data_IF_091313002231
#
_entry.id   IF_091313002231
#
_cell.length_a   1.000
_cell.length_b   1.000
_cell.length_c   1.000
_cell.angle_alpha   90.00
_cell.angle_beta   90.00
_cell.angle_gamma   90.00
#
_symmetry.space_group_name_H-M   'P 1'
#
loop_
_entity.id
_entity.type
_entity.pdbx_description
1 polymer ?
#
# COMPACT_ATOMS: atom_id res chain seq x y z
N UNK A 1 -0.90 -8.00 -40.72
CA UNK A 1 -1.38 -6.45 -40.30
C UNK A 1 -1.75 -6.31 -39.22
N UNK A 2 -1.68 -6.77 -38.03
CA UNK A 2 -2.48 -6.20 -36.65
C UNK A 2 -0.89 -6.30 -35.84
N UNK A 3 0.18 -5.31 -35.36
CA UNK A 3 1.18 -5.13 -34.89
C UNK A 3 0.43 -4.55 -33.73
N UNK A 4 0.58 -4.84 -32.54
CA UNK A 4 0.20 -4.01 -31.48
C UNK A 4 1.01 -4.92 -30.44
N UNK A 5 2.06 -4.33 -29.92
CA UNK A 5 2.88 -5.00 -28.73
C UNK A 5 2.09 -4.64 -27.35
N UNK A 6 1.11 -5.90 -26.90
CA UNK A 6 0.39 -5.91 -25.81
C UNK A 6 1.66 -5.53 -24.52
N UNK A 7 1.56 -4.47 -24.01
CA UNK A 7 2.23 -3.98 -22.96
C UNK A 7 1.55 -4.83 -21.64
N UNK A 8 2.74 -6.02 -21.06
CA UNK A 8 2.50 -6.59 -19.99
C UNK A 8 3.09 -6.04 -18.99
N UNK A 9 2.23 -5.34 -17.70
CA UNK A 9 2.78 -4.68 -17.02
C UNK A 9 4.21 -5.60 -16.21
N UNK A 10 3.90 -6.58 -16.52
CA UNK A 10 5.46 -7.49 -15.72
C UNK A 10 6.75 -6.83 -16.16
N UNK A 11 6.85 -6.46 -17.44
CA UNK A 11 7.81 -5.45 -17.97
C UNK A 11 8.38 -4.41 -17.28
N UNK A 12 7.44 -3.73 -16.74
CA UNK A 12 8.02 -2.42 -15.74
C UNK A 12 8.56 -3.35 -14.95
N UNK A 13 10.35 -3.60 -15.11
CA UNK A 13 10.75 -3.84 -13.64
C UNK A 13 11.56 -2.01 -13.52
N UNK A 14 10.08 -1.90 -12.66
CA UNK A 14 10.91 -0.91 -10.79
C UNK A 14 11.88 -2.00 -10.67
N UNK A 15 12.88 -1.17 -10.21
CA UNK A 15 14.13 -2.32 -9.53
C UNK A 15 12.94 -2.79 -8.13
N UNK A 16 13.61 -3.95 -8.11
CA UNK A 16 13.38 -5.46 -7.29
C UNK A 16 14.09 -4.24 -6.10
N UNK A 17 13.32 -4.20 -4.32
CA UNK A 17 13.64 -3.06 -3.62
C UNK A 17 13.26 -2.00 -3.87
N UNK A 18 11.62 -1.63 -3.09
CA UNK A 18 11.59 -0.05 -2.30
C UNK A 18 9.91 -0.19 -2.43
N UNK A 19 9.12 -0.66 -2.63
CA UNK A 19 7.93 -0.70 -2.36
C UNK A 19 7.53 -2.10 -1.22
N UNK A 20 8.94 -3.22 -1.18
CA UNK A 20 8.89 -4.19 -0.49
C UNK A 20 9.12 -3.28 0.70
N UNK A 21 8.25 -3.65 2.06
CA UNK A 21 8.50 -3.38 3.43
C UNK A 21 9.21 -4.49 3.72
N UNK A 22 10.71 -5.23 3.62
CA UNK A 22 11.54 -5.44 4.61
C UNK A 22 12.87 -4.79 5.01
N UNK A 23 13.04 -4.01 6.15
CA UNK A 23 14.05 -3.30 6.50
C UNK A 23 14.67 -4.64 7.50
N UNK A 24 15.93 -5.18 6.98
CA UNK A 24 16.81 -5.50 7.62
C UNK A 24 18.16 -5.06 6.88
N UNK A 25 18.98 -4.06 7.85
CA UNK A 25 20.08 -3.53 7.39
C UNK A 25 21.22 -4.50 7.28
N UNK A 26 22.01 -5.22 6.37
CA UNK A 26 23.00 -5.52 6.44
C UNK A 26 23.82 -5.23 4.93
N UNK A 27 24.88 -4.44 5.03
CA UNK A 27 25.87 -3.88 4.16
C UNK A 27 26.51 -5.31 3.91
N UNK A 28 27.00 -5.49 2.78
CA UNK A 28 28.40 -6.63 2.24
C UNK A 28 27.73 -7.83 2.15
N UNK A 29 27.40 -8.06 1.00
CA UNK A 29 27.72 -9.58 0.72
C UNK A 29 27.37 -9.00 -1.39
N UNK A 30 28.30 -8.87 -2.23
CA UNK A 30 29.09 -9.77 -2.86
C UNK A 30 28.76 -9.81 -4.15
N UNK A 31 29.10 -9.56 -5.80
CA UNK A 31 28.37 -9.98 -6.78
C UNK A 31 28.21 -11.18 -7.19
N UNK A 32 27.56 -12.03 -7.52
CA UNK A 32 27.74 -13.19 -8.68
C UNK A 32 26.49 -13.30 -9.19
N UNK A 33 26.59 -12.50 -10.66
CA UNK A 33 25.94 -12.94 -11.40
C UNK A 33 26.71 -14.18 -12.47
N UNK A 34 26.48 -15.06 -12.65
CA UNK A 34 26.71 -15.91 -13.78
C UNK A 34 25.40 -17.29 -13.88
N UNK A 35 24.43 -16.99 -14.86
CA UNK A 35 24.13 -18.21 -15.87
C UNK A 35 22.41 -19.36 -15.14
N UNK A 36 22.03 -18.29 -14.62
CA UNK A 36 20.74 -19.33 -14.49
C UNK A 36 19.52 -18.91 -16.06
N UNK A 37 19.40 -17.66 -16.18
CA UNK A 37 18.15 -17.27 -17.14
C UNK A 37 17.44 -18.41 -18.64
N UNK A 38 18.28 -19.47 -18.88
CA UNK A 38 18.17 -20.27 -20.36
C UNK A 38 16.85 -21.15 -19.37
N UNK A 39 17.22 -21.67 -18.21
CA UNK A 39 15.87 -22.81 -17.46
C UNK A 39 14.74 -22.30 -17.28
N UNK A 40 15.01 -21.38 -16.90
CA UNK A 40 13.63 -20.32 -16.62
C UNK A 40 12.80 -19.90 -18.08
N UNK A 41 12.99 -19.40 -18.82
CA UNK A 41 12.09 -19.65 -19.96
C UNK A 41 11.46 -20.29 -20.11
N UNK A 42 12.06 -22.05 -20.39
CA UNK A 42 11.52 -23.20 -21.04
C UNK A 42 10.37 -23.84 -19.84
N UNK A 43 10.49 -23.92 -18.76
CA UNK A 43 9.84 -23.53 -17.90
C UNK A 43 8.26 -22.74 -17.60
N UNK A 44 8.67 -21.57 -18.16
CA UNK A 44 7.65 -20.91 -17.92
C UNK A 44 6.41 -20.55 -18.79
N UNK A 45 7.12 -21.43 -20.07
CA UNK A 45 6.43 -21.28 -21.60
C UNK A 45 5.63 -22.73 -21.33
N UNK A 46 6.14 -23.75 -20.74
CA UNK A 46 5.54 -24.81 -20.32
C UNK A 46 4.17 -24.70 -19.04
N UNK A 47 4.57 -23.75 -17.93
CA UNK A 47 3.27 -23.36 -17.17
C UNK A 47 2.33 -22.30 -17.99
N UNK A 48 2.64 -21.66 -18.83
CA UNK A 48 2.03 -20.91 -19.47
C UNK A 48 1.08 -21.89 -20.54
N UNK A 49 1.70 -22.92 -21.19
CA UNK A 49 1.22 -23.60 -22.44
C UNK A 49 -0.20 -24.68 -20.99
N UNK A 50 0.42 -24.67 -19.51
CA UNK A 50 -0.87 -25.13 -19.03
C UNK A 50 -1.91 -24.65 -18.65
N UNK A 51 -1.71 -23.61 -18.41
CA UNK A 51 -2.47 -22.74 -17.94
C UNK A 51 -3.52 -22.10 -18.69
N UNK A 52 -3.00 -22.26 -20.02
CA UNK A 52 -4.20 -21.98 -21.28
C UNK A 52 -5.06 -22.83 -21.59
N UNK A 53 -4.29 -24.03 -21.70
CA UNK A 53 -4.86 -25.32 -21.69
C UNK A 53 -6.13 -25.55 -20.58
N UNK A 54 -5.92 -25.42 -19.24
CA UNK A 54 -7.10 -25.30 -18.33
C UNK A 54 -8.14 -24.69 -18.87
N UNK A 55 -8.07 -22.84 -18.98
CA UNK A 55 -8.48 -22.08 -19.40
C UNK A 55 -9.54 -22.30 -20.59
N UNK A 56 -9.22 -23.15 -21.76
CA UNK A 56 -9.60 -23.25 -22.56
C UNK A 56 -10.56 -24.99 -22.25
N UNK A 57 -9.88 -25.58 -20.99
CA UNK A 57 -11.11 -26.99 -20.95
C UNK A 57 -12.27 -25.83 -20.21
N UNK A 58 -12.00 -25.25 -19.44
CA UNK A 58 -12.92 -24.39 -18.56
C UNK A 58 -14.28 -23.39 -18.97
N UNK A 59 -13.63 -23.12 -20.47
CA UNK A 59 -14.09 -22.58 -21.59
C UNK A 59 -15.33 -23.15 -21.96
N UNK A 60 -14.90 -24.16 -22.69
CA UNK A 60 -15.80 -25.42 -23.37
C UNK A 60 -17.19 -25.98 -22.18
N UNK A 61 -16.85 -25.85 -20.46
CA UNK A 61 -17.34 -26.41 -20.22
C UNK A 61 -18.41 -25.20 -19.76
N UNK A 62 -17.83 -23.83 -19.21
CA UNK A 62 -18.76 -22.76 -19.33
C UNK A 62 -18.15 -21.44 -19.54
N UNK A 63 -18.50 -21.32 -20.93
CA UNK A 63 -18.24 -19.97 -21.63
C UNK A 63 -18.47 -18.69 -20.89
N UNK A 64 -19.81 -18.74 -20.47
CA UNK A 64 -20.34 -17.38 -19.90
C UNK A 64 -19.45 -17.20 -18.54
N UNK A 65 -19.30 -17.96 -17.55
CA UNK A 65 -18.23 -17.11 -16.28
C UNK A 65 -16.89 -17.05 -16.38
N UNK A 66 -16.62 -18.25 -17.30
CA UNK A 66 -15.04 -17.62 -17.72
C UNK A 66 -14.98 -16.16 -18.29
N UNK A 67 -15.91 -15.95 -19.41
CA UNK A 67 -15.88 -14.43 -20.11
C UNK A 67 -16.20 -13.59 -18.92
N UNK A 68 -16.73 -13.45 -18.18
CA UNK A 68 -17.49 -12.80 -17.12
C UNK A 68 -16.42 -12.47 -16.19
N UNK A 69 -15.21 -13.97 -15.65
CA UNK A 69 -14.54 -13.43 -15.15
C UNK A 69 -13.14 -12.89 -15.66
N UNK A 70 -12.88 -13.54 -16.90
CA UNK A 70 -12.02 -12.67 -17.30
C UNK A 70 -11.99 -11.22 -17.80
N UNK A 71 -13.21 -10.43 -17.92
CA UNK A 71 -13.61 -9.46 -18.35
C UNK A 71 -13.41 -8.37 -16.96
N UNK A 72 -14.13 -9.56 -15.39
CA UNK A 72 -13.95 -8.76 -14.52
C UNK A 72 -12.54 -8.48 -13.77
N UNK A 73 -11.44 -9.02 -14.09
CA UNK A 73 -9.77 -9.65 -13.83
C UNK A 73 -9.29 -8.24 -14.66
N UNK A 74 -9.46 -8.52 -15.96
CA UNK A 74 -9.49 -7.67 -16.67
C UNK A 74 -9.22 -5.73 -15.96
N UNK A 75 -10.53 -5.52 -16.03
CA UNK A 75 -11.10 -4.70 -15.30
C UNK A 75 -10.27 -4.11 -13.68
N UNK A 76 -10.58 -5.40 -12.76
CA UNK A 76 -9.90 -4.90 -11.55
C UNK A 76 -8.34 -4.46 -11.82
N UNK A 77 -7.35 -5.11 -13.01
CA UNK A 77 -6.37 -4.88 -13.03
C UNK A 77 -6.01 -3.21 -13.77
N UNK A 78 -6.73 -3.43 -14.68
CA UNK A 78 -6.86 -1.46 -15.13
C UNK A 78 -7.13 -0.65 -13.88
N UNK A 79 -7.80 -1.22 -13.08
CA UNK A 79 -8.49 0.03 -12.23
C UNK A 79 -7.25 -0.04 -10.55
N UNK A 80 -6.21 -0.78 -11.10
CA UNK A 80 -5.13 -1.13 -9.95
C UNK A 80 -4.15 0.04 -9.43
N UNK A 81 -3.63 0.95 -10.82
CA UNK A 81 -2.95 2.26 -10.81
C UNK A 81 -3.58 3.00 -12.05
N UNK A 82 -4.75 4.25 -11.45
CA UNK A 82 -4.96 4.77 -12.34
C UNK A 82 -3.67 6.09 -12.93
N UNK A 83 -3.56 6.46 -14.14
CA UNK A 83 -3.24 7.34 -14.82
C UNK A 83 -2.19 8.46 -14.16
N UNK A 84 -3.01 9.30 -13.34
CA UNK A 84 -2.52 10.49 -12.61
C UNK A 84 -2.34 9.70 -11.22
N UNK A 85 -2.29 8.73 -10.98
CA UNK A 85 -1.75 7.91 -9.83
C UNK A 85 -0.40 7.06 -9.97
N UNK A 86 0.07 6.94 -11.31
CA UNK A 86 0.83 5.87 -11.88
C UNK A 86 1.92 7.75 -11.88
N UNK A 87 1.46 8.61 -12.68
CA UNK A 87 2.37 9.50 -12.87
C UNK A 87 3.06 9.95 -11.81
N UNK A 88 2.23 10.40 -10.91
CA UNK A 88 2.94 10.59 -9.21
C UNK A 88 3.60 9.83 -8.45
N UNK A 89 3.31 8.33 -8.41
CA UNK A 89 4.25 7.86 -7.88
C UNK A 89 5.46 7.33 -8.86
N UNK A 90 5.49 7.86 -9.71
CA UNK A 90 6.40 7.36 -10.91
C UNK A 90 7.67 8.45 -10.54
N UNK A 91 7.17 10.00 -10.26
CA UNK A 91 7.73 11.03 -10.08
C UNK A 91 8.48 10.90 -8.59
N UNK A 92 7.73 11.18 -7.66
CA UNK A 92 7.80 10.60 -6.11
C UNK A 92 9.22 9.65 -5.86
N UNK A 93 9.17 8.61 -7.01
CA UNK A 93 10.06 7.79 -6.71
C UNK A 93 11.36 8.39 -7.19
N UNK A 94 11.22 9.05 -8.22
CA UNK A 94 12.66 9.41 -8.80
C UNK A 94 12.81 10.55 -8.36
N UNK A 95 12.19 11.25 -7.42
CA UNK A 95 12.19 12.42 -6.70
C UNK A 95 14.05 13.03 -6.49
N UNK A 96 14.58 11.66 -5.52
CA UNK A 96 16.16 11.84 -5.26
C UNK A 96 16.92 11.72 -6.14
N UNK A 97 16.92 10.93 -6.94
CA UNK A 97 17.95 10.98 -8.41
C UNK A 97 17.60 12.51 -9.47
N UNK A 98 16.10 12.86 -9.35
CA UNK A 98 15.95 14.54 -10.39
C UNK A 98 16.91 15.07 -9.42
N UNK A 99 16.89 15.16 -8.36
CA UNK A 99 17.53 16.34 -7.40
C UNK A 99 19.22 16.02 -7.22
N UNK A 100 19.42 14.86 -7.72
CA UNK A 100 21.08 14.72 -7.58
C UNK A 100 21.76 14.83 -9.06
N UNK A 101 20.86 14.85 -10.14
CA UNK A 101 20.94 15.30 -11.55
C UNK A 101 20.90 17.16 -11.24
N UNK A 102 19.83 17.47 -10.89
CA UNK A 102 20.13 19.17 -10.91
C UNK A 102 21.40 19.10 -10.02
N UNK A 103 21.89 18.88 -9.18
CA UNK A 103 23.06 19.66 -8.65
C UNK A 103 24.25 18.77 -9.23
N UNK A 104 24.81 17.58 -9.53
CA UNK A 104 25.43 17.07 -10.80
C UNK A 104 25.55 18.40 -11.97
N UNK A 105 24.39 18.96 -12.27
CA UNK A 105 24.42 19.55 -13.51
C UNK A 105 24.76 20.90 -12.95
N UNK A 106 24.48 21.68 -11.99
CA UNK A 106 25.05 23.09 -11.34
C UNK A 106 26.54 22.78 -11.49
N UNK A 107 26.77 21.74 -10.58
CA UNK A 107 28.28 21.85 -10.65
C UNK A 107 29.14 21.65 -12.22
N UNK A 108 28.71 20.75 -13.13
CA UNK A 108 28.98 21.14 -14.33
C UNK A 108 28.95 22.21 -14.79
N UNK A 109 28.19 22.76 -14.57
CA UNK A 109 27.91 24.73 -15.23
C UNK A 109 29.09 25.46 -14.64
N UNK A 110 29.21 24.99 -13.21
CA UNK A 110 30.37 25.87 -12.99
C UNK A 110 31.53 25.69 -13.50
N UNK A 111 32.12 24.51 -13.62
CA UNK A 111 33.60 23.85 -14.19
C UNK A 111 33.67 24.69 -15.63
N UNK A 112 32.52 24.79 -15.98
CA UNK A 112 32.84 25.19 -18.11
C UNK A 112 32.77 25.91 -17.67
N UNK A 113 32.32 27.10 -17.00
CA UNK A 113 32.45 28.73 -16.34
C UNK A 113 33.98 28.80 -15.73
N UNK A 114 34.40 28.55 -15.12
CA UNK A 114 35.80 28.84 -14.28
C UNK A 114 37.06 28.41 -15.54
N UNK A 115 36.27 27.79 -16.68
CA UNK A 115 37.67 27.14 -17.35
C UNK A 115 37.83 28.42 -18.32
N UNK A 116 39.01 28.61 -18.43
CA UNK A 116 39.37 30.05 -19.05
C UNK A 116 39.97 29.85 -20.51
N UNK A 117 40.34 28.52 -21.33
CA UNK A 117 40.65 27.69 -22.35
C UNK A 117 39.18 27.88 -23.31
N UNK A 118 38.25 28.48 -22.82
CA UNK A 118 36.96 28.14 -23.85
C UNK A 118 36.49 29.63 -23.90
N UNK A 119 35.82 29.45 -25.33
CA UNK A 119 35.16 31.07 -25.89
C UNK A 119 33.77 31.00 -25.30
N UNK A 120 33.04 31.72 -25.11
CA UNK A 120 31.34 32.07 -24.55
C UNK A 120 30.69 31.40 -25.33
N UNK A 121 30.63 31.02 -26.91
CA UNK A 121 30.28 30.39 -27.86
C UNK A 121 30.38 28.57 -27.39
N UNK A 122 31.47 28.25 -27.18
CA UNK A 122 31.66 26.81 -26.88
C UNK A 122 31.82 26.66 -25.36
N UNK A 123 31.42 27.25 -24.45
CA UNK A 123 30.67 27.28 -23.12
C UNK A 123 29.52 27.13 -23.60
N UNK A 124 28.54 28.10 -23.91
CA UNK A 124 27.38 28.05 -24.88
C UNK A 124 26.73 26.53 -25.04
N UNK A 125 27.56 25.67 -25.89
CA UNK A 125 27.28 24.61 -26.83
C UNK A 125 27.59 23.40 -25.72
N UNK A 126 28.88 23.51 -24.89
CA UNK A 126 29.27 22.31 -24.30
C UNK A 126 28.06 22.23 -22.59
N UNK A 127 27.55 23.36 -22.47
CA UNK A 127 26.59 23.34 -21.12
C UNK A 127 25.15 22.83 -22.17
N UNK A 128 24.88 22.99 -22.84
CA UNK A 128 23.92 22.64 -23.84
C UNK A 128 23.89 21.27 -23.60
N UNK A 129 25.34 20.38 -24.38
CA UNK A 129 25.74 19.04 -24.59
C UNK A 129 25.36 18.19 -23.10
N UNK A 130 26.33 19.07 -21.80
CA UNK A 130 25.96 18.09 -20.61
C UNK A 130 24.75 18.09 -20.06
N UNK A 131 24.02 19.32 -20.44
CA UNK A 131 22.57 19.33 -20.08
C UNK A 131 21.86 17.96 -20.36
N UNK A 132 21.86 17.93 -22.08
CA UNK A 132 21.25 16.81 -22.52
C UNK A 132 21.58 15.79 -22.03
N UNK A 133 22.66 15.20 -21.53
CA UNK A 133 23.47 14.14 -21.50
C UNK A 133 22.55 13.72 -19.78
N UNK A 134 23.11 14.90 -19.01
CA UNK A 134 22.55 14.80 -17.12
C UNK A 134 21.22 14.22 -17.31
N UNK A 135 20.60 14.95 -18.20
CA UNK A 135 18.62 14.59 -18.25
C UNK A 135 18.29 13.92 -19.23
N UNK A 136 18.85 12.82 -20.20
CA UNK A 136 18.41 12.12 -21.00
C UNK A 136 17.79 11.06 -19.99
N UNK A 137 18.01 10.36 -19.11
CA UNK A 137 17.74 9.33 -18.55
C UNK A 137 16.24 10.27 -17.75
N UNK A 138 16.36 11.26 -17.44
CA UNK A 138 14.85 11.70 -16.23
C UNK A 138 13.70 11.95 -18.06
N UNK A 139 14.29 12.27 -19.01
CA UNK A 139 13.51 12.87 -20.27
C UNK A 139 12.70 11.18 -20.22
N UNK A 140 13.42 10.28 -20.47
CA UNK A 140 13.33 8.86 -21.34
C UNK A 140 12.35 7.85 -20.44
N UNK A 141 12.44 8.66 -18.90
CA UNK A 141 11.28 8.47 -18.06
C UNK A 141 10.10 8.57 -17.97
N UNK A 142 10.23 10.68 -18.34
CA UNK A 142 8.65 10.76 -18.77
C UNK A 142 7.91 10.67 -20.26
N UNK A 143 8.85 9.94 -20.71
CA UNK A 143 8.72 9.78 -22.59
C UNK A 143 7.89 8.16 -22.07
N UNK A 144 7.95 7.26 -21.45
CA UNK A 144 7.70 6.03 -21.43
C UNK A 144 6.58 6.20 -20.76
N UNK A 145 6.24 6.96 -19.56
CA UNK A 145 5.30 7.64 -19.14
C UNK A 145 3.98 7.98 -19.77
N UNK A 146 4.81 8.52 -20.66
CA UNK A 146 4.01 9.25 -21.72
C UNK A 146 3.21 8.43 -23.23
N UNK A 147 4.03 7.46 -23.30
CA UNK A 147 3.88 6.42 -24.29
C UNK A 147 2.73 5.44 -23.93
N UNK A 148 2.45 5.28 -22.20
CA UNK A 148 1.68 4.64 -21.82
C UNK A 148 0.08 5.20 -21.43
N UNK A 149 0.12 6.33 -21.32
CA UNK A 149 -0.95 7.32 -21.17
C UNK A 149 -1.73 8.00 -22.48
N UNK A 150 -0.69 8.54 -23.50
CA UNK A 150 -1.34 9.01 -25.01
C UNK A 150 -2.07 7.61 -25.60
N UNK A 151 -2.54 6.86 -25.69
CA UNK A 151 -2.88 5.34 -25.70
C UNK A 151 -4.48 5.87 -25.87
N UNK A 152 -5.10 5.19 -26.65
CA UNK A 152 -6.58 5.59 -27.08
C UNK A 152 -7.08 5.03 -25.45
N UNK A 153 -7.96 6.06 -25.18
CA UNK A 153 -8.55 6.17 -23.68
C UNK A 153 -9.76 5.17 -23.59
N UNK A 154 -10.00 4.10 -23.14
CA UNK A 154 -11.47 2.99 -23.00
C UNK A 154 -12.24 3.74 -21.35
N UNK A 155 -11.48 4.74 -20.71
CA UNK A 155 -12.42 5.03 -19.48
C UNK A 155 -13.06 6.56 -19.55
N UNK A 156 -14.11 6.97 -19.11
CA UNK A 156 -13.91 8.77 -18.73
C UNK A 156 -12.68 9.24 -17.76
N UNK A 157 -12.28 8.30 -16.59
CA UNK A 157 -11.76 9.09 -16.15
C UNK A 157 -10.03 9.24 -16.76
N UNK A 158 -9.87 8.13 -17.60
CA UNK A 158 -9.03 8.33 -18.81
C UNK A 158 -8.80 9.44 -19.50
N UNK A 159 -9.88 9.52 -20.29
CA UNK A 159 -10.33 10.95 -20.92
C UNK A 159 -9.84 11.99 -20.64
N UNK A 160 -10.45 12.18 -19.45
CA UNK A 160 -10.21 13.27 -18.47
C UNK A 160 -8.49 13.60 -18.29
N UNK A 161 -7.62 12.65 -18.00
CA UNK A 161 -6.40 12.80 -17.64
C UNK A 161 -6.24 13.39 -18.78
N UNK A 162 -6.08 12.90 -20.29
CA UNK A 162 -5.57 13.11 -21.27
C UNK A 162 -5.88 14.69 -22.02
N UNK A 163 -7.44 15.06 -21.92
CA UNK A 163 -7.73 16.72 -21.81
C UNK A 163 -6.98 17.61 -21.35
N UNK A 164 -6.79 16.79 -20.37
CA UNK A 164 -6.59 17.80 -18.74
C UNK A 164 -4.28 17.89 -18.59
N UNK A 165 -4.13 16.84 -19.42
CA UNK A 165 -2.29 16.79 -18.35
C UNK A 165 -1.82 16.47 -20.22
N UNK A 166 -2.35 15.79 -21.31
CA UNK A 166 -1.53 15.40 -22.32
C UNK A 166 -0.49 16.39 -22.53
N UNK A 167 -1.40 17.39 -23.05
CA UNK A 167 -0.49 18.76 -23.71
C UNK A 167 0.24 19.75 -22.79
N UNK A 168 0.42 19.40 -21.87
CA UNK A 168 0.87 19.85 -20.74
C UNK A 168 2.06 19.17 -20.25
N UNK A 169 2.00 17.09 -20.32
CA UNK A 169 3.45 17.10 -20.65
C UNK A 169 3.93 17.09 -21.72
N UNK A 170 3.49 16.92 -22.92
CA UNK A 170 4.08 17.46 -24.18
C UNK A 170 5.20 18.59 -23.87
N UNK A 171 4.81 19.47 -23.82
CA UNK A 171 5.46 20.88 -23.39
C UNK A 171 6.81 20.72 -22.59
N UNK A 172 6.44 19.91 -21.66
CA UNK A 172 7.16 19.83 -20.52
C UNK A 172 8.42 18.96 -21.06
N UNK A 173 8.51 17.89 -21.86
CA UNK A 173 9.04 17.04 -22.06
C UNK A 173 9.97 17.82 -23.23
N UNK A 174 8.94 18.54 -24.14
CA UNK A 174 9.93 19.07 -24.94
C UNK A 174 10.78 20.53 -24.76
N UNK A 175 10.48 21.19 -23.63
CA UNK A 175 10.95 22.37 -22.91
C UNK A 175 12.62 21.69 -22.00
N UNK A 176 12.49 20.05 -21.18
CA UNK A 176 13.30 19.55 -21.34
C UNK A 176 14.18 18.65 -22.11
N UNK A 177 13.56 18.45 -23.00
CA UNK A 177 14.59 18.59 -24.47
C UNK A 177 15.54 19.44 -25.12
N UNK A 178 15.00 20.72 -25.03
CA UNK A 178 15.24 21.54 -26.02
C UNK A 178 15.41 22.76 -24.93
N UNK A 179 16.18 23.12 -23.88
CA UNK A 179 15.63 23.95 -22.80
C UNK A 179 16.30 25.76 -23.64
N UNK A 180 15.78 26.60 -22.88
CA UNK A 180 15.58 27.78 -23.24
C UNK A 180 17.28 28.42 -22.91
N UNK A 181 16.89 28.09 -21.50
CA UNK A 181 18.42 28.32 -20.50
C UNK A 181 18.86 27.45 -19.94
N UNK A 182 19.48 26.77 -20.89
CA UNK A 182 20.79 26.01 -20.47
C UNK A 182 21.72 26.26 -19.11
N UNK A 183 22.12 27.11 -19.04
CA UNK A 183 23.10 27.98 -18.27
C UNK A 183 22.56 27.79 -16.65
N UNK A 184 21.13 27.77 -16.82
CA UNK A 184 20.32 27.65 -15.44
C UNK A 184 19.32 26.51 -15.04
N UNK A 185 20.34 25.64 -14.28
CA UNK A 185 19.63 23.90 -13.98
C UNK A 185 17.97 24.35 -13.44
N UNK A 186 17.99 24.94 -12.51
CA UNK A 186 16.90 25.45 -11.71
C UNK A 186 15.83 26.26 -12.49
N UNK A 187 16.07 26.96 -13.49
CA UNK A 187 14.72 27.44 -14.38
C UNK A 187 14.32 26.19 -15.37
N UNK A 188 15.93 25.42 -15.72
CA UNK A 188 15.72 24.51 -17.10
C UNK A 188 14.68 23.44 -16.43
N UNK A 189 14.55 22.90 -15.09
CA UNK A 189 13.74 21.55 -14.38
C UNK A 189 12.67 22.23 -13.58
N UNK A 190 11.82 23.87 -13.73
CA UNK A 190 10.69 24.44 -13.32
C UNK A 190 9.53 23.84 -13.79
N UNK A 191 9.76 23.57 -15.18
CA UNK A 191 8.22 22.94 -15.90
C UNK A 191 8.08 21.30 -15.36
N UNK A 192 9.35 20.78 -15.21
CA UNK A 192 9.08 19.46 -14.26
C UNK A 192 8.18 19.52 -13.07
N UNK A 193 8.69 20.38 -12.21
CA UNK A 193 8.40 20.55 -11.00
C UNK A 193 6.79 21.21 -10.84
N UNK A 194 6.85 22.23 -11.68
CA UNK A 194 5.74 22.46 -11.64
C UNK A 194 4.16 21.53 -12.16
N UNK A 195 5.23 20.62 -13.33
CA UNK A 195 3.97 19.55 -13.74
C UNK A 195 3.84 18.39 -12.32
N UNK A 196 4.65 18.43 -11.49
CA UNK A 196 4.66 17.41 -10.24
C UNK A 196 3.80 18.36 -8.77
N UNK A 197 3.41 19.51 -9.38
CA UNK A 197 2.78 20.33 -8.15
C UNK A 197 1.39 19.90 -8.76
N UNK A 198 1.45 19.87 -9.99
CA UNK A 198 -0.02 20.24 -10.67
C UNK A 198 -0.90 18.68 -9.87
N UNK A 199 0.24 17.33 -10.41
CA UNK A 199 -0.50 15.68 -9.96
C UNK A 199 -0.72 15.90 -8.12
N UNK A 200 0.51 16.49 -7.49
CA UNK A 200 0.25 16.79 -6.15
C UNK A 200 -1.08 17.56 -5.61
N UNK A 201 -1.41 18.28 -6.11
CA UNK A 201 -2.75 19.27 -5.57
C UNK A 201 -3.49 18.16 -5.77
N UNK A 202 -4.07 17.55 -6.47
CA UNK A 202 -5.53 16.82 -6.10
C UNK A 202 -5.07 15.36 -5.18
N UNK A 203 -3.98 15.47 -4.53
CA UNK A 203 -3.29 14.34 -3.42
C UNK A 203 -3.38 15.00 -2.25
N UNK A 204 -3.22 15.77 -2.37
CA UNK A 204 -2.91 17.19 -1.05
C UNK A 204 -4.13 17.05 0.11
N UNK A 205 -5.13 16.30 -0.18
CA UNK A 205 -6.30 16.01 0.77
C UNK A 205 -5.88 15.09 2.01
N UNK A 206 -5.52 14.98 3.02
CA UNK A 206 -5.19 14.07 4.11
C UNK A 206 -6.38 13.43 4.06
N UNK A 207 -7.66 13.65 3.42
CA UNK A 207 -8.74 12.73 4.09
C UNK A 207 -8.68 12.24 2.63
N UNK A 208 -9.42 10.70 3.26
CA UNK A 208 -10.32 9.51 2.68
C UNK A 208 -11.25 10.58 1.15
N UNK A 209 -11.09 10.10 0.05
CA UNK A 209 -11.54 10.66 -0.99
C UNK A 209 -12.02 9.62 -2.13
N UNK A 210 -13.16 9.86 -2.52
CA UNK A 210 -14.12 8.50 -3.06
C UNK A 210 -14.47 8.96 -4.70
N UNK A 211 -13.88 8.40 -4.95
CA UNK A 211 -14.46 8.03 -6.88
C UNK A 211 -15.13 7.24 -7.30
N UNK A 212 -15.51 7.45 -8.74
CA UNK A 212 -17.14 6.48 -9.32
C UNK A 212 -16.47 5.43 -9.65
N UNK A 213 -16.97 4.56 -9.57
CA UNK A 213 -16.63 3.11 -10.15
C UNK A 213 -17.37 3.47 -11.67
N UNK A 214 -18.12 4.18 -12.24
CA UNK A 214 -18.32 4.25 -13.47
C UNK A 214 -17.14 5.07 -14.02
N UNK A 215 -16.76 6.25 -13.78
CA UNK A 215 -15.98 6.91 -14.25
C UNK A 215 -14.31 6.39 -14.76
N UNK A 216 -13.95 5.24 -13.47
CA UNK A 216 -13.10 4.69 -13.69
C UNK A 216 -13.01 3.25 -14.70
N UNK A 217 -14.21 2.67 -14.46
CA UNK A 217 -14.74 1.27 -15.14
C UNK A 217 -16.18 1.20 -15.19
N UNK A 218 -16.51 1.68 -16.33
CA UNK A 218 -18.17 1.39 -16.87
C UNK A 218 -18.19 0.22 -17.36
N UNK A 219 -17.47 -0.57 -17.10
CA UNK A 219 -17.87 -1.93 -17.62
C UNK A 219 -18.09 -2.56 -15.69
N UNK A 220 -17.35 -2.79 -14.76
CA UNK A 220 -17.40 -2.91 -13.78
C UNK A 220 -18.72 -2.18 -12.55
N UNK A 221 -18.89 -1.10 -13.08
CA UNK A 221 -20.55 -0.41 -12.25
C UNK A 221 -21.65 -0.85 -13.75
N UNK A 222 -21.32 -1.24 -15.03
CA UNK A 222 -22.30 -1.57 -15.75
C UNK A 222 -22.62 -2.89 -15.33
N UNK A 223 -21.69 -3.88 -14.56
CA UNK A 223 -21.91 -5.31 -13.68
C UNK A 223 -23.42 -5.76 -13.60
N UNK A 224 -23.92 -6.58 -13.51
CA UNK A 224 -25.42 -6.84 -12.88
C UNK A 224 -25.63 -8.34 -12.89
N UNK A 225 -26.29 -8.94 -12.34
CA UNK A 225 -26.26 -10.48 -11.96
C UNK A 225 -25.69 -11.30 -12.54
N UNK A 226 -24.46 -11.44 -11.86
CA UNK A 226 -23.50 -12.18 -12.69
C UNK A 226 -23.55 -14.01 -12.42
N UNK A 227 -22.98 -14.48 -13.00
CA UNK A 227 -22.69 -15.91 -12.73
C UNK A 227 -21.24 -16.45 -11.66
N UNK A 228 -20.50 -15.21 -11.88
CA UNK A 228 -19.31 -14.78 -10.88
C UNK A 228 -19.48 -15.68 -9.71
N UNK A 229 -19.21 -16.51 -9.03
CA UNK A 229 -18.73 -16.31 -7.38
C UNK A 229 -17.78 -15.42 -6.63
N UNK A 230 -18.54 -14.87 -5.77
CA UNK A 230 -18.02 -14.18 -4.84
C UNK A 230 -16.35 -14.33 -3.94
N UNK A 231 -15.51 -13.67 -4.49
CA UNK A 231 -14.14 -14.18 -4.64
C UNK A 231 -14.15 -14.26 -2.73
N UNK A 232 -13.27 -15.32 -2.80
CA UNK A 232 -12.62 -15.73 -1.40
C UNK A 232 -13.78 -15.97 -0.35
N UNK A 233 -14.79 -16.57 -1.16
CA UNK A 233 -16.40 -17.07 -0.22
C UNK A 233 -16.18 -18.66 -0.78
N UNK A 234 -15.64 -19.70 0.23
CA UNK A 234 -15.90 -21.05 0.72
C UNK A 234 -16.97 -21.77 0.15
N UNK A 235 -17.60 -22.59 -1.01
CA UNK A 235 -18.66 -23.58 -1.48
C UNK A 235 -19.51 -24.05 -0.47
N UNK A 236 -19.53 -23.93 0.75
CA UNK A 236 -19.75 -25.02 1.89
C UNK A 236 -21.26 -25.18 2.23
N UNK A 237 -22.27 -24.01 1.27
CA UNK A 237 -23.70 -24.04 1.50
C UNK A 237 -24.60 -23.70 0.16
N UNK A 238 -24.24 -22.29 0.13
CA UNK A 238 -24.46 -21.43 -1.21
C UNK A 238 -23.53 -21.07 -2.60
N UNK A 239 -23.97 -21.10 -3.72
CA UNK A 239 -22.92 -20.32 -4.45
C UNK A 239 -23.34 -18.39 -4.25
N UNK A 240 -22.38 -17.57 -3.61
CA UNK A 240 -23.13 -16.39 -3.61
C UNK A 240 -22.27 -15.92 -5.21
N UNK A 241 -23.13 -15.56 -5.86
CA UNK A 241 -22.85 -14.76 -6.75
C UNK A 241 -22.33 -13.02 -6.64
N UNK A 242 -21.85 -12.35 -7.94
CA UNK A 242 -22.18 -10.95 -7.84
C UNK A 242 -23.30 -10.62 -8.25
N UNK A 243 -24.53 -9.64 -7.52
CA UNK A 243 -24.99 -9.13 -8.44
C UNK A 243 -24.89 -8.00 -8.61
N UNK A 244 -23.97 -6.99 -7.88
CA UNK A 244 -23.52 -5.61 -8.89
C UNK A 244 -22.33 -4.96 -7.92
N UNK A 245 -21.56 -4.22 -8.64
CA UNK A 245 -20.27 -3.44 -7.76
C UNK A 245 -20.62 -2.29 -7.40
N UNK A 246 -20.60 -1.55 -6.10
CA UNK A 246 -20.93 -0.18 -5.87
C UNK A 246 -19.95 0.67 -6.48
N UNK A 247 -21.02 2.18 -7.27
CA UNK A 247 -20.29 2.78 -7.59
C UNK A 247 -19.44 3.77 -7.02
N UNK A 248 -19.61 3.31 -5.73
CA UNK A 248 -18.87 4.33 -4.42
C UNK A 248 -17.09 3.46 -4.42
N UNK A 249 -16.43 4.29 -4.53
CA UNK A 249 -15.02 3.29 -4.13
C UNK A 249 -14.08 4.46 -3.50
N UNK A 250 -13.63 4.28 -2.04
CA UNK A 250 -13.15 4.95 -1.23
C UNK A 250 -11.56 4.80 -1.43
N UNK A 251 -11.04 5.49 -1.59
CA UNK A 251 -9.21 5.61 -1.17
C UNK A 251 -8.43 5.85 -0.09
N UNK A 252 -8.08 5.03 0.56
CA UNK A 252 -7.65 5.30 2.16
C UNK A 252 -6.24 6.10 2.35
N UNK A 253 -6.47 6.95 3.04
CA UNK A 253 -5.30 8.10 3.19
C UNK A 253 -3.83 7.05 3.97
N UNK A 254 -3.44 5.92 3.26
CA UNK A 254 -2.05 5.47 3.31
C UNK A 254 -1.24 5.47 2.67
N UNK A 255 0.19 5.18 2.30
CA UNK A 255 1.15 5.46 1.26
C UNK A 255 0.32 4.69 -0.03
N UNK A 256 0.52 3.54 0.30
CA UNK A 256 0.20 2.72 -0.76
C UNK A 256 -1.48 3.42 -1.91
N UNK A 257 -2.29 4.18 -0.77
CA UNK A 257 -3.67 4.32 -1.51
C UNK A 257 -4.13 3.13 -1.73
N UNK A 258 -4.71 2.56 -1.30
CA UNK A 258 -5.46 1.06 -1.14
C UNK A 258 -7.08 1.72 -1.52
N UNK A 259 -7.33 0.70 -2.42
CA UNK A 259 -9.21 1.10 -2.70
C UNK A 259 -10.02 0.24 -1.98
N UNK A 260 -11.00 0.98 -1.46
CA UNK A 260 -12.08 -0.19 -0.69
C UNK A 260 -13.05 -0.38 -1.84
N UNK A 261 -13.30 -1.05 -2.05
CA UNK A 261 -14.20 -2.00 -3.37
C UNK A 261 -15.26 -2.60 -2.35
N UNK A 262 -16.48 -2.35 -2.68
CA UNK A 262 -18.07 -2.86 -2.26
C UNK A 262 -18.55 -3.71 -3.31
N UNK A 263 -18.66 -4.99 -3.43
CA UNK A 263 -19.54 -6.49 -4.18
C UNK A 263 -21.12 -6.36 -3.27
N UNK A 264 -21.66 -6.55 -4.03
CA UNK A 264 -23.50 -7.17 -3.31
C UNK A 264 -23.38 -8.28 -4.02
N UNK A 265 -23.63 -9.42 -3.19
CA UNK A 265 -23.99 -10.97 -3.39
C UNK A 265 -25.50 -10.81 -3.75
N UNK A 266 -25.47 -12.14 -4.71
CA UNK A 266 -26.75 -12.56 -5.00
C UNK A 266 -27.81 -13.20 -3.82
N UNK A 267 -27.46 -13.55 -2.36
CA UNK A 267 -27.81 -13.34 -1.29
C UNK A 267 -28.58 -11.74 -0.71
N UNK A 268 -28.22 -10.68 -1.14
CA UNK A 268 -28.29 -9.79 -0.52
C UNK A 268 -27.39 -9.12 0.72
N UNK A 269 -26.21 -9.71 0.80
CA UNK A 269 -25.33 -9.13 1.56
C UNK A 269 -24.41 -8.45 0.87
N UNK A 270 -23.46 -7.13 1.91
CA UNK A 270 -22.38 -6.79 0.76
C UNK A 270 -21.35 -7.15 1.70
N UNK A 271 -20.42 -7.42 0.38
CA UNK A 271 -18.92 -7.91 0.69
C UNK A 271 -17.78 -6.68 0.07
N UNK A 272 -17.10 -6.72 1.65
CA UNK A 272 -15.77 -5.44 1.04
C UNK A 272 -14.64 -6.06 1.12
N UNK A 273 -13.96 -5.21 -0.03
CA UNK A 273 -12.65 -5.81 -0.25
C UNK A 273 -11.59 -4.72 -0.21
N UNK A 274 -10.29 -4.83 0.44
CA UNK A 274 -9.64 -3.81 0.34
C UNK A 274 -8.47 -4.52 -0.87
N UNK A 275 -8.36 -3.47 -1.65
CA UNK A 275 -7.90 -3.71 -3.28
C UNK A 275 -6.67 -2.82 -3.47
N UNK A 276 -5.52 -4.14 -3.36
CA UNK A 276 -3.81 -3.18 -3.24
C UNK A 276 -3.29 -3.77 -4.17
N UNK A 277 -2.80 -2.55 -4.82
CA UNK A 277 -1.50 -2.46 -5.94
C UNK A 277 -0.01 -2.35 -5.81
N UNK A 278 0.65 -2.85 -6.93
CA UNK A 278 2.17 -2.56 -6.05
C UNK A 278 2.70 -3.17 -4.87
N UNK A 279 2.09 -4.80 -4.68
CA UNK A 279 1.99 -5.09 -3.08
C UNK A 279 1.66 -6.70 -4.02
N UNK A 280 2.85 -7.62 -3.40
CA UNK A 280 2.79 -8.87 -3.77
C UNK A 280 1.78 -9.62 -2.60
N UNK A 281 0.77 -9.82 -2.65
CA UNK A 281 -0.15 -10.87 -1.75
C UNK A 281 -0.12 -12.13 -1.78
N UNK A 282 0.73 -12.66 -2.41
CA UNK A 282 1.31 -14.68 -2.63
C UNK A 282 1.55 -15.25 -0.82
N UNK A 283 2.04 -14.23 -0.56
CA UNK A 283 2.47 -14.51 0.78
C UNK A 283 1.48 -14.61 2.01
N UNK A 284 0.84 -13.38 1.74
CA UNK A 284 0.02 -13.38 2.79
C UNK A 284 -1.79 -14.36 2.61
N UNK A 285 -1.64 -14.62 1.50
CA UNK A 285 -2.61 -15.86 1.04
C UNK A 285 -2.10 -17.18 1.65
N UNK A 286 -0.71 -17.34 1.30
CA UNK A 286 -0.48 -18.81 2.02
C UNK A 286 -0.34 -19.05 3.41
N UNK A 287 -0.33 -17.68 3.95
CA UNK A 287 -0.52 -17.48 5.61
C UNK A 287 -1.89 -17.97 6.00
N UNK A 288 -3.11 -16.96 5.06
CA UNK A 288 -4.16 -17.40 5.35
C UNK A 288 -4.63 -18.90 5.28
N UNK A 289 -4.02 -19.53 4.15
CA UNK A 289 -3.96 -21.12 4.42
C UNK A 289 -3.41 -22.08 5.26
N UNK A 290 -2.05 -21.24 5.39
CA UNK A 290 -2.04 -22.09 6.77
C UNK A 290 -2.68 -22.03 7.96
N UNK A 291 -3.07 -20.94 8.52
CA UNK A 291 -4.39 -20.89 9.40
C UNK A 291 -5.64 -21.66 9.56
N UNK A 292 -5.95 -21.49 8.11
CA UNK A 292 -7.05 -22.46 7.53
C UNK A 292 -6.60 -23.55 7.97
N UNK A 293 -5.90 -24.37 7.39
CA UNK A 293 -4.86 -25.94 8.06
C UNK A 293 -4.59 -26.11 9.82
N UNK A 294 -4.35 -24.76 10.57
CA UNK A 294 -4.01 -24.79 11.77
C UNK A 294 -5.58 -25.04 12.55
N UNK A 295 -6.27 -24.48 11.85
CA UNK A 295 -8.21 -24.22 12.49
C UNK A 295 -8.81 -25.60 12.12
N UNK A 296 -8.42 -26.45 10.57
CA UNK A 296 -8.96 -28.22 10.89
C UNK A 296 -8.58 -29.09 11.71
N UNK A 297 -6.62 -28.94 11.99
CA UNK A 297 -6.30 -29.42 13.45
C UNK A 297 -7.35 -29.60 14.70
N UNK A 298 -7.24 -27.91 15.16
CA UNK A 298 -8.08 -27.93 16.12
C UNK A 298 -9.44 -28.33 16.10
N UNK A 299 -9.29 -27.84 15.03
CA UNK A 299 -11.45 -28.54 15.08
C UNK A 299 -11.55 -30.13 15.33
N UNK A 300 -10.66 -30.81 15.52
CA UNK A 300 -10.39 -32.11 16.08
C UNK A 300 -10.64 -32.48 17.40
N UNK A 301 -10.28 -30.98 18.34
CA UNK A 301 -10.08 -31.13 19.95
C UNK A 301 -10.98 -30.40 20.46
N UNK A 302 -12.46 -30.16 19.67
CA UNK A 302 -13.96 -29.76 19.84
C UNK A 302 -14.15 -29.67 20.82
N UNK A 303 -14.61 -29.25 22.43
CA UNK A 303 -14.78 -29.53 23.50
C UNK A 303 -16.04 -30.79 23.04
N UNK A 304 -16.80 -31.04 24.06
CA UNK A 304 -18.14 -32.29 23.81
C UNK A 304 -19.27 -31.65 23.72
N UNK A 305 -18.89 -30.13 23.94
CA UNK A 305 -20.20 -29.34 23.87
C UNK A 305 -20.68 -28.67 22.57
N UNK A 306 -19.69 -28.89 21.82
CA UNK A 306 -19.56 -28.49 20.11
C UNK A 306 -18.93 -27.21 20.12
N UNK A 307 -18.49 -26.77 20.82
CA UNK A 307 -17.55 -25.26 21.04
C UNK A 307 -16.21 -25.46 20.76
N UNK A 308 -16.02 -25.23 19.63
CA UNK A 308 -14.08 -24.79 19.43
C UNK A 308 -13.96 -23.35 19.65
N UNK A 309 -13.15 -23.41 21.06
CA UNK A 309 -12.45 -22.00 20.95
C UNK A 309 -11.76 -22.08 20.72
N UNK A 310 -10.83 -22.90 19.90
CA UNK A 310 -9.70 -22.96 19.45
C UNK A 310 -9.60 -22.65 18.19
N UNK A 311 -9.57 -21.42 18.17
CA UNK A 311 -9.70 -20.87 16.54
C UNK A 311 -8.92 -19.47 16.11
N UNK A 312 -8.50 -19.45 14.91
CA UNK A 312 -7.69 -18.31 14.07
C UNK A 312 -8.59 -17.83 13.72
N UNK A 313 -8.84 -16.68 13.78
CA UNK A 313 -9.47 -15.34 12.61
C UNK A 313 -8.56 -15.61 11.68
N UNK A 314 -8.99 -15.78 10.27
CA UNK A 314 -8.35 -15.50 8.88
C UNK A 314 -9.21 -15.04 8.17
N UNK A 315 -8.86 -14.35 7.14
CA UNK A 315 -9.60 -13.37 6.00
C UNK A 315 -9.25 -13.96 4.75
N UNK A 316 -9.32 -13.85 3.77
CA UNK A 316 -9.79 -14.45 2.38
C UNK A 316 -8.85 -13.72 1.79
N UNK A 317 -7.33 -13.87 1.08
CA UNK A 317 -6.64 -12.99 -0.03
C UNK A 317 -6.36 -13.57 -0.89
N UNK A 318 -7.28 -12.64 -2.36
CA UNK A 318 -7.32 -13.11 -3.83
C UNK A 318 -5.99 -12.47 -4.22
N UNK A 319 -4.68 -13.07 -4.89
CA UNK A 319 -3.90 -12.46 -5.87
C UNK A 319 -4.42 -12.35 -7.02
N UNK A 320 -4.27 -11.15 -7.63
CA UNK A 320 -4.83 -10.88 -8.97
C UNK A 320 -3.61 -10.92 -10.37
N UNK A 321 -2.72 -11.06 -9.44
CA UNK A 321 -1.45 -11.11 -10.68
C UNK A 321 -0.05 -10.71 -9.48
N UNK A 322 1.17 -10.67 -10.16
CA UNK A 322 2.31 -10.47 -9.25
C UNK A 322 2.62 -9.01 -8.26
N UNK A 323 1.99 -8.00 -8.62
CA UNK A 323 1.40 -6.92 -7.79
C UNK A 323 0.45 -6.29 -7.69
N UNK A 324 -0.62 -7.16 -7.59
CA UNK A 324 -2.02 -6.61 -7.09
C UNK A 324 -2.57 -8.15 -6.65
N UNK A 325 -3.74 -7.67 -5.84
CA UNK A 325 -4.69 -8.16 -5.37
C UNK A 325 -5.53 -8.04 -4.14
N UNK A 326 -7.19 -8.40 -4.13
CA UNK A 326 -8.16 -8.52 -2.75
C UNK A 326 -7.33 -8.74 -1.30
N UNK A 327 -7.98 -7.90 -0.41
CA UNK A 327 -8.07 -8.77 0.34
C UNK A 327 -9.39 -8.56 1.10
N UNK A 328 -9.89 -9.41 1.98
CA UNK A 328 -11.22 -9.43 2.06
C UNK A 328 -11.32 -8.19 3.60
N UNK A 329 -12.12 -7.33 4.05
CA UNK A 329 -12.65 -6.33 4.64
C UNK A 329 -13.19 -7.35 6.10
N UNK A 330 -12.88 -7.06 7.19
CA UNK A 330 -13.27 -7.84 8.22
C UNK A 330 -13.86 -6.45 9.50
N UNK A 331 -15.52 -6.75 9.28
CA UNK A 331 -15.89 -5.58 9.35
C UNK A 331 -16.68 -6.29 11.11
N UNK A 332 -16.60 -5.47 11.82
CA UNK A 332 -16.94 -5.40 13.16
C UNK A 332 -15.96 -5.16 14.06
N UNK A 333 -14.18 -5.21 13.45
CA UNK A 333 -13.59 -4.76 14.64
C UNK A 333 -12.77 -3.69 15.15
N UNK A 334 -12.01 -3.49 16.16
CA UNK A 334 -12.02 -2.18 16.48
C UNK A 334 -10.36 -2.36 16.75
N UNK A 335 -9.12 -1.64 15.93
CA UNK A 335 -7.92 -1.69 16.09
C UNK A 335 -7.52 -1.00 17.72
N UNK A 336 -7.06 -2.06 18.44
CA UNK A 336 -6.42 -1.59 19.54
C UNK A 336 -5.79 -0.15 19.81
N UNK A 337 -5.24 0.43 18.81
CA UNK A 337 -4.78 1.37 19.09
C UNK A 337 -6.04 2.66 19.38
N UNK A 338 -7.21 2.34 18.62
CA UNK A 338 -8.31 3.47 18.74
C UNK A 338 -8.89 3.55 20.00
N UNK A 339 -8.72 2.76 20.96
CA UNK A 339 -9.13 2.48 22.27
C UNK A 339 -8.02 3.25 23.13
N UNK A 340 -6.75 3.85 22.87
CA UNK A 340 -5.96 4.08 23.15
C UNK A 340 -6.07 5.36 23.14
N UNK A 341 -6.31 5.86 21.82
CA UNK A 341 -6.30 7.26 20.97
C UNK A 341 -7.79 7.81 21.71
N UNK A 342 -8.45 7.28 21.61
CA UNK A 342 -10.10 7.35 22.20
C UNK A 342 -10.33 7.77 24.01
N UNK A 343 -9.16 7.34 24.31
CA UNK A 343 -8.90 7.91 25.84
C UNK A 343 -8.00 8.96 26.15
N UNK A 344 -6.78 9.01 25.12
CA UNK A 344 -6.50 10.36 25.22
C UNK A 344 -6.86 11.62 24.98
N UNK A 345 -8.25 11.44 23.94
CA UNK A 345 -8.94 12.34 23.77
C UNK A 345 -9.66 12.82 24.85
N UNK A 346 -10.70 11.70 25.34
CA UNK A 346 -11.17 11.92 26.70
C UNK A 346 -10.58 12.71 27.81
N UNK A 347 -8.84 12.34 28.07
CA UNK A 347 -8.45 12.77 29.19
C UNK A 347 -7.87 14.18 28.64
N UNK A 348 -8.02 14.78 27.30
CA UNK A 348 -7.78 16.03 27.18
C UNK A 348 -9.01 17.20 26.91
N UNK A 349 -9.73 16.08 26.80
CA UNK A 349 -11.05 16.76 27.39
C UNK A 349 -11.79 17.50 28.54
N UNK A 350 -11.06 16.95 29.95
CA UNK A 350 -11.20 16.75 30.96
C UNK A 350 -10.96 18.45 31.48
N UNK A 351 -11.99 19.24 31.98
CA UNK A 351 -11.79 20.53 32.32
C UNK A 351 -10.65 21.15 33.26
N UNK A 352 -10.10 20.35 33.88
CA UNK A 352 -8.95 20.42 34.94
C UNK A 352 -7.33 20.62 34.57
N UNK A 353 -7.23 20.61 33.23
CA UNK A 353 -5.83 21.03 32.50
C UNK A 353 -5.71 22.46 32.24
N UNK A 354 -4.71 23.20 33.57
CA UNK A 354 -4.94 24.55 33.96
C UNK A 354 -3.95 25.10 32.87
N UNK A 355 -4.07 24.67 31.45
CA UNK A 355 -3.37 25.13 30.24
C UNK A 355 -4.25 25.33 28.97
N UNK A 356 -5.36 25.67 29.20
CA UNK A 356 -6.34 26.20 28.08
C UNK A 356 -5.40 26.99 26.61
N UNK A 357 -4.09 26.13 25.25
CA UNK A 357 -4.03 25.95 24.80
C UNK A 357 -4.40 25.31 23.79
N UNK A 358 -4.87 24.88 22.91
CA UNK A 358 -5.31 23.82 21.55
C UNK A 358 -5.17 22.17 22.38
N UNK A 359 -6.18 21.94 22.70
CA UNK A 359 -6.35 20.02 22.98
C UNK A 359 -5.79 19.24 21.71
N UNK A 360 -4.37 19.14 21.42
CA UNK A 360 -4.20 18.41 20.29
C UNK A 360 -3.47 17.15 20.75
N UNK A 361 -4.21 16.12 21.00
CA UNK A 361 -3.49 15.13 21.24
C UNK A 361 -2.44 15.01 20.62
N UNK A 362 -1.23 14.61 21.59
CA UNK A 362 0.01 14.55 20.53
C UNK A 362 -0.01 12.70 20.31
N UNK A 363 0.97 12.75 19.11
CA UNK A 363 1.80 11.52 18.72
C UNK A 363 2.36 10.66 19.64
N UNK A 364 2.45 9.58 19.49
CA UNK A 364 3.06 8.88 20.28
C UNK A 364 4.38 8.70 20.68
N UNK A 365 5.14 8.97 19.20
CA UNK A 365 6.29 9.62 18.92
C UNK A 365 7.12 11.26 20.05
N UNK A 366 5.78 11.70 19.76
CA UNK A 366 6.26 13.38 20.21
C UNK A 366 5.75 12.85 22.14
N UNK A 367 5.12 12.34 23.05
CA UNK A 367 5.16 11.87 23.92
C UNK A 367 6.04 11.18 24.68
N UNK A 368 7.35 9.85 23.78
CA UNK A 368 8.24 9.16 23.84
C UNK A 368 9.50 10.12 23.98
N UNK A 369 9.58 11.03 22.81
CA UNK A 369 10.18 12.19 22.83
C UNK A 369 10.77 12.86 23.82
N UNK A 370 9.32 13.46 24.33
CA UNK A 370 9.27 14.58 25.24
C UNK A 370 10.02 13.89 26.80
N UNK A 371 9.57 12.77 26.53
CA UNK A 371 10.03 11.92 28.16
C UNK A 371 12.06 11.96 28.18
N UNK A 372 12.01 11.50 26.86
CA UNK A 372 13.38 10.58 26.70
C UNK A 372 14.41 11.76 26.94
N UNK A 373 14.17 12.81 25.76
CA UNK A 373 15.45 13.60 25.69
C UNK A 373 16.00 14.38 27.08
N UNK A 374 15.16 14.78 27.59
CA UNK A 374 15.84 15.58 29.06
C UNK A 374 16.53 14.25 29.78
N UNK A 375 16.28 12.92 29.99
CA UNK A 375 16.74 11.97 30.71
C UNK A 375 18.15 11.69 30.26
N UNK A 376 17.96 11.80 29.05
CA UNK A 376 19.53 11.43 28.05
C UNK A 376 20.23 12.62 28.30
N UNK A 377 19.91 14.06 28.26
CA UNK A 377 20.65 15.34 28.35
C UNK A 377 21.43 15.04 30.13
N UNK A 378 20.63 14.96 30.87
CA UNK A 378 20.68 14.17 32.35
C UNK A 378 21.83 13.37 32.36
N UNK A 379 21.92 12.11 32.19
CA UNK A 379 22.72 11.39 31.82
C UNK A 379 23.69 11.52 30.81
N UNK A 380 24.26 12.77 29.73
CA UNK A 380 25.48 13.19 29.29
C UNK A 380 25.12 12.39 27.99
N UNK A 381 24.48 11.92 27.51
CA UNK A 381 24.35 11.57 25.94
C UNK A 381 24.67 12.69 25.09
N UNK A 382 26.04 11.89 24.13
CA UNK A 382 26.18 13.51 22.99
C UNK A 382 25.32 13.52 22.14
N UNK A 383 25.21 12.37 21.28
CA UNK A 383 24.54 12.34 20.46
C UNK A 383 23.32 11.69 20.41
N UNK A 384 21.84 12.36 20.61
CA UNK A 384 20.51 12.14 21.03
C UNK A 384 19.80 11.08 20.10
N UNK A 385 20.66 11.36 18.74
CA UNK A 385 20.13 10.40 17.21
C UNK A 385 20.29 9.43 17.24
N UNK A 386 21.31 9.15 18.35
CA UNK A 386 22.18 7.73 17.96
C UNK A 386 21.25 6.60 18.88
N UNK A 387 20.53 5.75 18.32
CA UNK A 387 19.66 5.01 19.08
C UNK A 387 20.69 4.10 20.01
N UNK A 388 21.87 3.78 19.63
CA UNK A 388 22.16 2.32 19.96
C UNK A 388 23.83 2.83 21.10
N UNK A 389 23.28 4.35 21.44
CA UNK A 389 23.91 5.03 22.70
C UNK A 389 22.96 5.08 23.63
N UNK A 390 21.75 5.10 23.21
CA UNK A 390 21.08 5.28 24.46
C UNK A 390 20.84 4.34 25.92
N UNK A 391 21.32 4.72 27.23
CA UNK A 391 21.23 3.87 28.01
C UNK A 391 19.72 3.00 28.59
N UNK A 392 20.16 1.93 29.00
CA UNK A 392 19.15 1.00 28.57
C UNK A 392 18.06 1.15 30.40
N UNK A 393 18.39 1.82 31.18
CA UNK A 393 18.17 2.37 32.51
C UNK A 393 17.09 3.77 32.25
N UNK A 394 17.74 4.33 31.12
CA UNK A 394 16.88 5.46 31.15
C UNK A 394 15.51 5.09 29.84
N UNK A 395 16.02 4.16 29.10
CA UNK A 395 14.39 3.57 28.02
C UNK A 395 13.67 2.54 29.59
N UNK A 396 14.21 2.02 30.57
CA UNK A 396 13.22 1.05 31.39
C UNK A 396 12.42 2.66 32.13
N UNK A 397 12.88 3.87 32.19
CA UNK A 397 12.49 4.42 33.30
C UNK A 397 11.18 5.31 32.54
N UNK A 398 11.47 5.62 31.54
CA UNK A 398 10.61 6.40 30.50
C UNK A 398 9.59 5.35 30.14
N UNK A 399 9.31 3.69 29.84
CA UNK A 399 8.85 3.05 29.92
C UNK A 399 7.59 3.38 31.23
N UNK A 400 8.48 3.21 32.25
CA UNK A 400 7.63 2.95 33.36
C UNK A 400 7.05 4.26 33.86
N UNK A 401 7.10 5.16 33.10
CA UNK A 401 6.78 6.16 33.22
C UNK A 401 5.48 6.72 32.68
N UNK A 402 5.45 6.21 31.16
CA UNK A 402 4.38 6.29 30.50
C UNK A 402 3.31 4.93 31.27
N UNK A 403 3.92 3.67 31.36
CA UNK A 403 3.01 2.71 31.94
C UNK A 403 1.99 3.23 32.94
N UNK A 404 2.26 4.27 34.27
CA UNK A 404 2.01 4.78 35.30
C UNK A 404 0.60 5.91 34.80
N UNK A 405 1.29 6.63 33.43
CA UNK A 405 0.06 7.65 32.75
C UNK A 405 -0.99 6.71 31.96
N UNK A 406 -1.01 5.37 32.01
CA UNK A 406 -2.50 4.57 31.10
C UNK A 406 -2.70 3.79 32.12
N UNK A 407 -3.93 3.80 31.98
CA UNK A 407 -5.00 3.22 32.76
C UNK A 407 -4.23 1.37 32.04
N UNK A 408 -3.77 0.19 32.67
CA UNK A 408 -4.12 -0.71 32.71
C UNK A 408 -5.88 -1.71 32.06
N UNK A 409 -6.37 -1.12 32.62
CA UNK A 409 -7.67 -1.81 32.14
C UNK A 409 -8.36 -1.14 31.05
N UNK A 410 -7.83 -0.36 29.98
CA UNK A 410 -8.84 0.12 28.93
C UNK A 410 -9.39 -0.86 28.48
N UNK A 411 -9.25 -2.11 27.67
CA UNK A 411 -9.54 -3.16 26.80
C UNK A 411 -10.56 -3.51 27.49
N UNK A 412 -10.11 -4.08 29.37
CA UNK A 412 -11.07 -4.85 29.79
C UNK A 412 -12.75 -4.17 30.13
N UNK A 413 -12.22 -2.92 30.02
CA UNK A 413 -13.35 -1.98 30.44
C UNK A 413 -14.51 -1.76 29.33
N UNK A 414 -13.57 -1.76 28.26
CA UNK A 414 -14.48 -1.74 26.84
C UNK A 414 -15.30 -3.04 26.30
N UNK A 415 -14.80 -4.06 27.09
CA UNK A 415 -15.25 -5.76 26.29
C UNK A 415 -16.81 -5.82 27.53
N UNK A 416 -16.31 -5.16 29.07
CA UNK A 416 -17.31 -5.29 29.93
C UNK A 416 -18.62 -4.10 29.65
N UNK A 417 -18.06 -2.94 29.24
CA UNK A 417 -19.16 -2.01 28.65
C UNK A 417 -19.80 -2.61 27.21
N UNK A 418 -19.26 -3.17 26.64
CA UNK A 418 -20.04 -3.77 25.46
C UNK A 418 -20.88 -5.29 25.69
N UNK A 419 -20.92 -5.28 26.88
CA UNK A 419 -21.32 -6.78 26.99
C UNK A 419 -23.20 -6.48 27.83
N UNK A 420 -23.71 -7.11 26.91
CA UNK A 420 -25.41 -6.80 27.83
C UNK A 420 -25.56 -7.68 29.05
N UNK A 421 -24.48 -8.61 29.67
CA UNK A 421 -25.04 -9.07 30.71
C UNK A 421 -23.31 -10.15 31.32
N UNK A 422 -22.81 -9.93 32.69
CA UNK A 422 -22.27 -10.70 33.31
C UNK A 422 -22.23 -12.45 32.42
N UNK A 423 -22.86 -13.00 32.17
CA UNK A 423 -22.90 -13.84 31.47
C UNK A 423 -22.04 -13.88 30.09
N UNK A 424 -22.76 -12.65 29.46
CA UNK A 424 -22.36 -12.32 28.21
C UNK A 424 -20.44 -11.82 27.85
N UNK A 425 -20.60 -11.13 29.10
CA UNK A 425 -18.89 -10.86 29.35
C UNK A 425 -18.07 -11.78 29.63
N UNK A 426 -18.50 -12.84 30.77
CA UNK A 426 -17.72 -14.25 30.94
C UNK A 426 -17.26 -14.66 29.66
N UNK A 427 -18.37 -15.22 28.71
CA UNK A 427 -18.12 -15.60 27.89
C UNK A 427 -17.03 -15.03 26.58
N UNK A 428 -17.14 -13.48 26.27
CA UNK A 428 -16.59 -12.64 25.67
C UNK A 428 -15.14 -12.49 25.80
N UNK A 429 -14.94 -12.72 27.26
CA UNK A 429 -13.46 -12.67 27.73
C UNK A 429 -12.85 -14.07 27.67
N UNK A 430 -13.70 -15.67 28.39
CA UNK A 430 -12.69 -16.41 28.07
C UNK A 430 -12.63 -16.45 26.14
N UNK A 431 -13.59 -15.74 25.96
CA UNK A 431 -12.68 -16.28 24.16
C UNK A 431 -11.76 -15.64 23.59
N UNK A 432 -11.84 -14.23 23.95
CA UNK A 432 -10.82 -13.65 24.01
C UNK A 432 -9.54 -13.97 24.45
N UNK A 433 -9.29 -14.74 25.44
CA UNK A 433 -8.24 -15.56 26.19
C UNK A 433 -7.35 -16.40 25.38
N UNK A 434 -8.35 -17.31 24.59
CA UNK A 434 -8.25 -18.33 23.44
C UNK A 434 -7.59 -17.55 22.87
N UNK A 435 -8.61 -17.06 21.99
CA UNK A 435 -7.78 -16.52 20.68
C UNK A 435 -6.71 -16.01 20.53
N UNK A 436 -6.50 -15.11 21.82
CA UNK A 436 -4.95 -14.27 21.85
C UNK A 436 -3.72 -15.33 22.15
N UNK A 437 -4.32 -16.63 22.70
CA UNK A 437 -3.32 -17.94 23.28
C UNK A 437 -2.83 -18.72 21.94
N UNK A 438 -4.23 -18.86 21.01
CA UNK A 438 -4.03 -19.29 19.43
C UNK A 438 -3.09 -18.83 18.22
N UNK A 439 -3.35 -17.36 18.78
CA UNK A 439 -2.24 -16.49 17.69
C UNK A 439 -1.65 -16.15 18.29
N UNK A 440 -1.19 -15.89 19.30
CA UNK A 440 0.70 -16.07 20.17
C UNK A 440 1.58 -17.16 19.80
N UNK A 441 0.47 -18.77 19.86
CA UNK A 441 1.96 -19.58 19.36
C UNK A 441 2.10 -19.78 18.15
N UNK A 442 0.92 -19.16 17.00
CA UNK A 442 0.77 -19.31 15.58
C UNK A 442 1.89 -18.51 15.45
N UNK A 443 1.87 -17.06 16.21
CA UNK A 443 2.63 -16.26 15.68
C UNK A 443 3.84 -15.95 16.19
N UNK A 444 4.27 -17.15 16.89
CA UNK A 444 5.77 -17.31 17.49
C UNK A 444 6.25 -18.56 16.32
N UNK A 445 5.59 -19.64 16.04
CA UNK A 445 6.32 -20.67 15.35
C UNK A 445 6.19 -20.18 13.54
N UNK A 446 5.32 -19.25 12.99
CA UNK A 446 5.15 -18.46 11.73
C UNK A 446 6.66 -17.79 11.92
N UNK A 447 7.19 -16.63 12.89
CA UNK A 447 7.63 -15.73 13.14
C UNK A 447 7.17 -14.28 12.85
N UNK A 448 5.82 -13.92 12.96
CA UNK A 448 4.80 -13.19 12.90
C UNK A 448 5.34 -11.63 13.36
N UNK A 449 5.60 -10.94 12.90
CA UNK A 449 6.65 -9.68 12.83
C UNK A 449 5.14 -8.27 13.24
N UNK A 450 5.76 -7.24 13.25
CA UNK A 450 4.57 -6.17 13.01
C UNK A 450 3.82 -5.87 14.25
N UNK A 451 3.61 -6.16 15.16
CA UNK A 451 2.26 -6.64 15.92
C UNK A 451 2.09 -5.05 16.60
N UNK A 452 1.87 -3.73 15.75
CA UNK A 452 1.45 -2.65 15.94
C UNK A 452 -0.06 -2.58 16.55
N UNK A 453 -0.19 -1.65 17.23
CA UNK A 453 -1.75 -1.59 17.80
C UNK A 453 -2.86 -1.21 17.14
N UNK A 454 -2.10 -0.53 15.46
CA UNK A 454 -3.07 -0.61 14.35
C UNK A 454 -3.60 -1.98 13.54
N UNK A 455 -2.92 -2.82 13.59
CA UNK A 455 -2.75 -4.41 12.98
C UNK A 455 -3.44 -5.52 14.00
N UNK A 456 -3.59 -5.26 15.57
CA UNK A 456 -4.24 -5.74 16.16
C UNK A 456 -5.73 -5.43 16.73
N UNK A 457 -6.66 -5.85 15.98
CA UNK A 457 -7.84 -5.74 15.59
C UNK A 457 -8.65 -6.81 16.90
N UNK A 458 -9.37 -6.46 17.47
CA UNK A 458 -10.57 -6.36 18.84
C UNK A 458 -12.23 -6.53 18.04
N UNK A 459 -12.89 -7.68 17.87
CA UNK A 459 -14.01 -7.64 17.88
C UNK A 459 -14.37 -7.60 19.49
N UNK A 460 -15.07 -6.94 19.75
CA UNK A 460 -15.94 -6.56 20.96
C UNK A 460 -17.21 -7.01 21.42
N UNK A 461 -17.48 -7.44 20.03
CA UNK A 461 -18.85 -7.97 20.54
C UNK A 461 -19.12 -9.58 20.98
N UNK A 462 -17.41 -9.80 20.44
CA UNK A 462 -17.26 -11.85 20.41
C UNK A 462 -15.87 -11.93 20.93
N UNK A 463 -15.20 -10.97 21.52
CA UNK A 463 -13.67 -10.90 21.93
C UNK A 463 -12.90 -11.83 20.77
N UNK A 464 -13.15 -11.96 20.18
CA UNK A 464 -11.68 -12.53 18.63
C UNK A 464 -11.20 -11.53 18.65
N UNK A 465 -9.61 -11.88 18.52
CA UNK A 465 -8.56 -10.99 17.92
C UNK A 465 -8.16 -11.83 16.75
#
# INVERSE_FOLDING_TARGET
LEGGLKFDFSEISLPKDCLSQTNDGNEDELNDEDDYDSDNEESSNTLQICFKSMVDTLSKQDPETIAQVQTLVKELRRITLLWDELWLGTLAQHQSEITKRQQQLEYEIEKVNENPNLNNEEKISLIAEKHRIIIKPIIFILEQLQDVTCVESETPHEKEFQEKYLDDIKDVILKLKNPEMPEKPQESLQPLKLLQKKFQQKFHKRTAYNLKMQDISPILHGIKDTVIAMPGIASNTKNVTISYVSNLVSILPTKTKPKKLVFYGSDGQTYTYLFKGLEDLHLDERIMQFLSIANTMMAQNADPSGHNLYRARYYSVIPLGPRSGLISWVDGTTPAFALYKRWQQREAAKPNNKNSLATTVLRPSELFYNKLNPLLQDHGVKNIENRKEWPLSVLKQVLKELMAETPSDLLAKELWSCSISAGAWWQVVKRYSYSVAVMSIIGYIIGLGDRHLDNVLVDLTTGDV
#
